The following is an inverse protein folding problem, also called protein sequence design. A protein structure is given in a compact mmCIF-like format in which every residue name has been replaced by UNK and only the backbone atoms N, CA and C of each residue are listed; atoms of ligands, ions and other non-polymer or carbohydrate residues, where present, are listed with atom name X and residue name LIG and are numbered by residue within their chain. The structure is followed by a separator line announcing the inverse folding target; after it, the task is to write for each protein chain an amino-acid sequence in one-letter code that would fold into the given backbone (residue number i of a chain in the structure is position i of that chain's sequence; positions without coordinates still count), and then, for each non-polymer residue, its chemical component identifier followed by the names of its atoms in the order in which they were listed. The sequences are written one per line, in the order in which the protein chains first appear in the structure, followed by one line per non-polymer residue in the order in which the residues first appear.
data_IF_280770740122
#
_entry.id   IF_280770740122
#
_cell.length_a   1.000
_cell.length_b   1.000
_cell.length_c   1.000
_cell.angle_alpha   90.00
_cell.angle_beta   90.00
_cell.angle_gamma   90.00
#
_symmetry.space_group_name_H-M   'P 1'
#
loop_
_entity.id
_entity.type
_entity.pdbx_description
1 polymer ?
#
# COMPACT_ATOMS: atom_id res chain seq x y z
N UNK A 1 -0.03 -12.79 -6.21
CA UNK A 1 1.96 -12.42 -6.07
C UNK A 1 2.29 -13.50 -7.15
N UNK A 2 2.47 -13.17 -8.44
CA UNK A 2 3.01 -13.88 -9.37
C UNK A 2 4.10 -15.12 -9.52
N UNK A 3 4.76 -14.65 -7.73
CA UNK A 3 5.98 -15.96 -7.09
C UNK A 3 5.18 -16.86 -6.57
N UNK A 4 4.36 -16.06 -5.95
CA UNK A 4 3.32 -17.44 -4.40
C UNK A 4 2.81 -18.31 -5.34
N UNK A 5 2.09 -17.63 -6.89
CA UNK A 5 1.17 -18.32 -7.80
C UNK A 5 1.58 -19.66 -8.35
N UNK A 6 3.39 -19.74 -8.60
CA UNK A 6 4.02 -20.37 -8.97
C UNK A 6 4.84 -21.05 -8.07
N UNK A 7 4.42 -21.37 -7.12
CA UNK A 7 4.73 -22.10 -5.68
C UNK A 7 6.09 -21.56 -5.17
N UNK A 8 6.72 -20.78 -5.64
CA UNK A 8 7.72 -19.87 -5.49
C UNK A 8 7.27 -18.83 -3.80
N UNK A 9 8.61 -18.71 -3.71
CA UNK A 9 8.34 -17.68 -2.30
C UNK A 9 6.95 -16.95 -1.89
N UNK A 10 6.91 -16.91 -0.92
CA UNK A 10 5.76 -16.13 -0.56
C UNK A 10 6.46 -14.73 -0.45
N UNK A 11 5.24 -13.56 -0.43
CA UNK A 11 5.25 -12.23 -0.03
C UNK A 11 5.73 -12.36 1.71
N UNK A 12 5.97 -10.93 2.13
CA UNK A 12 6.36 -10.98 3.45
C UNK A 12 5.25 -10.89 4.10
N UNK A 13 4.21 -10.68 3.73
CA UNK A 13 2.67 -10.37 4.40
C UNK A 13 1.93 -11.99 4.53
N UNK A 14 2.44 -12.81 4.08
CA UNK A 14 2.70 -14.47 4.27
C UNK A 14 3.26 -14.71 5.22
N UNK A 15 4.39 -14.31 5.63
CA UNK A 15 5.30 -14.30 6.64
C UNK A 15 5.06 -13.67 7.61
N UNK A 16 4.55 -12.24 7.93
CA UNK A 16 4.01 -11.57 9.16
C UNK A 16 2.53 -11.79 9.58
N UNK A 17 1.78 -12.35 8.58
CA UNK A 17 0.41 -12.07 9.06
C UNK A 17 -0.46 -13.42 8.36
N UNK A 18 0.10 -14.48 7.82
CA UNK A 18 -0.09 -15.29 7.54
C UNK A 18 -1.26 -15.84 6.69
N UNK A 19 -0.95 -14.49 5.37
CA UNK A 19 -2.31 -14.32 3.99
C UNK A 19 -1.66 -15.34 2.43
N UNK A 20 -2.57 -15.67 2.34
CA UNK A 20 -2.78 -16.57 1.12
C UNK A 20 -2.54 -15.34 0.06
N UNK A 21 -0.73 -15.45 -0.46
CA UNK A 21 -0.25 -14.23 -0.91
C UNK A 21 -0.51 -14.64 -2.44
N UNK A 22 -0.83 -15.90 -3.08
CA UNK A 22 -1.77 -16.07 -4.44
C UNK A 22 -3.14 -14.74 -4.60
N UNK A 23 -3.68 -14.93 -2.92
CA UNK A 23 -5.15 -14.65 -3.31
C UNK A 23 -5.29 -12.99 -2.84
N UNK A 24 -3.77 -12.36 -2.80
CA UNK A 24 -4.03 -10.54 -2.97
C UNK A 24 -4.20 -10.02 -4.03
N UNK A 25 -4.89 -8.86 -3.94
CA UNK A 25 -5.26 -8.25 -5.38
C UNK A 25 -4.44 -6.93 -4.39
N UNK A 26 -4.14 -6.66 -5.64
CA UNK A 26 -2.79 -5.50 -5.27
C UNK A 26 -3.36 -4.40 -6.30
N UNK A 27 -4.09 -3.22 -5.53
CA UNK A 27 -4.95 -2.15 -5.82
C UNK A 27 -4.69 -0.65 -5.63
N UNK A 28 -4.97 0.66 -6.90
CA UNK A 28 -5.15 1.06 -6.23
C UNK A 28 -6.52 2.26 -6.48
N UNK A 29 -7.04 2.92 -5.85
CA UNK A 29 -8.51 3.86 -6.23
C UNK A 29 -7.94 4.89 -7.08
N UNK A 30 -6.93 5.25 -6.69
CA UNK A 30 -6.54 6.84 -7.25
C UNK A 30 -4.79 6.44 -7.87
N UNK A 31 -4.86 7.09 -8.94
CA UNK A 31 -3.99 7.64 -9.56
C UNK A 31 -2.84 8.55 -9.04
N UNK A 32 -3.72 9.77 -8.55
CA UNK A 32 -3.05 11.08 -7.94
C UNK A 32 -2.39 10.80 -7.02
N UNK A 33 -1.08 11.60 -6.76
CA UNK A 33 -0.56 11.62 -5.29
C UNK A 33 0.45 13.56 -5.23
N UNK A 34 0.22 13.69 -3.68
CA UNK A 34 0.78 14.66 -3.54
C UNK A 34 2.47 14.63 -3.57
N UNK A 35 3.16 13.78 -4.12
CA UNK A 35 4.49 13.71 -3.34
C UNK A 35 5.27 13.19 -5.21
N UNK A 36 6.13 13.51 -5.07
CA UNK A 36 7.06 13.18 -6.39
C UNK A 36 8.62 12.54 -5.79
N UNK A 37 8.26 11.60 -5.37
CA UNK A 37 9.76 10.85 -5.00
C UNK A 37 10.50 10.85 -5.71
N UNK A 38 11.82 10.50 -5.39
CA UNK A 38 12.75 10.50 -6.43
C UNK A 38 13.14 8.60 -6.84
N UNK A 39 12.64 8.24 -5.57
CA UNK A 39 12.32 6.49 -5.47
C UNK A 39 11.28 6.12 -6.26
N UNK A 40 10.51 6.93 -6.75
CA UNK A 40 9.03 6.22 -6.88
C UNK A 40 9.43 5.39 -8.50
N UNK A 41 8.31 4.09 -8.55
CA UNK A 41 8.94 3.79 -9.81
C UNK A 41 7.91 4.01 -10.95
N UNK A 42 6.51 4.87 -10.57
CA UNK A 42 5.85 6.11 -11.68
C UNK A 42 5.99 6.71 -12.56
N UNK A 43 6.02 6.71 -13.71
CA UNK A 43 6.41 7.72 -14.61
C UNK A 43 5.60 8.96 -14.12
N UNK A 44 6.28 10.00 -13.79
CA UNK A 44 5.48 11.37 -13.92
C UNK A 44 5.46 12.35 -15.25
N UNK A 45 5.77 11.91 -16.19
CA UNK A 45 5.73 12.19 -18.01
C UNK A 45 4.09 12.52 -17.83
N UNK A 46 3.36 12.10 -17.60
CA UNK A 46 1.76 12.13 -17.63
C UNK A 46 1.21 12.45 -16.82
N UNK A 47 1.00 13.62 -16.73
CA UNK A 47 -0.41 14.22 -15.69
C UNK A 47 -1.47 13.06 -15.66
N UNK A 48 -1.45 12.81 -14.42
CA UNK A 48 -2.83 11.90 -14.43
C UNK A 48 -4.10 13.11 -13.98
N UNK A 49 -5.21 13.37 -14.81
CA UNK A 49 -6.21 14.39 -14.96
C UNK A 49 -7.10 13.92 -13.86
N UNK A 50 -8.03 14.63 -13.34
CA UNK A 50 -8.97 14.63 -12.44
C UNK A 50 -10.05 14.06 -13.52
N UNK A 51 -10.00 12.54 -13.08
CA UNK A 51 -10.67 11.44 -13.35
C UNK A 51 -11.98 11.66 -12.25
N UNK A 52 -13.18 11.21 -13.06
CA UNK A 52 -14.65 11.15 -12.49
C UNK A 52 -14.16 9.82 -11.24
N UNK A 53 -14.07 10.03 -9.76
CA UNK A 53 -13.80 9.25 -9.13
C UNK A 53 -14.85 7.46 -8.82
N UNK A 54 -14.38 6.43 -9.28
CA UNK A 54 -15.18 5.28 -9.31
C UNK A 54 -15.74 5.15 -7.78
N UNK A 55 -17.36 4.63 -7.61
CA UNK A 55 -17.57 4.68 -6.52
C UNK A 55 -16.87 3.38 -5.48
N UNK A 56 -17.06 3.28 -4.86
CA UNK A 56 -16.40 1.66 -3.61
C UNK A 56 -17.27 0.54 -4.61
N UNK A 57 -18.35 0.74 -4.46
CA UNK A 57 -19.61 -0.63 -5.33
C UNK A 57 -18.79 -0.83 -6.81
N UNK A 58 -18.50 0.00 -7.75
CA UNK A 58 -17.80 -0.24 -8.74
C UNK A 58 -16.68 -0.89 -8.53
N UNK A 59 -15.93 -0.34 -7.78
CA UNK A 59 -14.80 -0.94 -7.64
C UNK A 59 -14.37 -2.21 -7.04
N UNK A 60 -15.27 -2.68 -6.01
CA UNK A 60 -15.72 -3.86 -5.36
C UNK A 60 -16.03 -5.08 -6.23
N UNK A 61 -17.42 -4.41 -7.45
CA UNK A 61 -17.17 -5.30 -8.63
C UNK A 61 -16.72 -5.46 -9.54
N UNK A 62 -15.56 -4.85 -9.52
CA UNK A 62 -14.29 -4.67 -10.54
C UNK A 62 -13.24 -6.10 -10.42
N UNK A 63 -13.29 -6.22 -8.56
CA UNK A 63 -12.16 -6.78 -8.39
C UNK A 63 -11.86 -7.93 -9.17
N UNK A 64 -12.68 -9.31 -8.91
CA UNK A 64 -12.57 -10.07 -9.76
C UNK A 64 -12.08 -10.16 -11.15
N UNK A 65 -12.52 -9.43 -11.99
CA UNK A 65 -12.73 -9.15 -13.22
C UNK A 65 -11.08 -8.94 -13.58
N UNK A 66 -10.59 -7.83 -12.61
CA UNK A 66 -9.49 -7.68 -13.27
C UNK A 66 -7.95 -8.26 -12.93
N UNK A 67 -8.76 -9.02 -11.34
CA UNK A 67 -7.40 -9.97 -10.94
C UNK A 67 -7.65 -11.12 -12.25
N UNK A 68 -8.88 -11.52 -13.10
CA UNK A 68 -8.73 -12.41 -13.89
C UNK A 68 -8.16 -12.21 -14.68
N UNK A 69 -8.29 -10.57 -15.61
CA UNK A 69 -7.66 -9.86 -16.22
C UNK A 69 -5.92 -9.68 -16.44
N UNK A 70 -5.37 -9.72 -15.06
CA UNK A 70 -3.86 -9.83 -14.47
C UNK A 70 -3.41 -10.74 -14.35
N UNK A 71 -3.99 -12.35 -14.07
CA UNK A 71 -3.52 -13.57 -14.61
C UNK A 71 -3.49 -14.05 -15.58
N UNK A 72 -4.55 -14.00 -16.57
CA UNK A 72 -4.69 -14.56 -17.92
C UNK A 72 -3.78 -14.28 -18.64
N UNK A 73 -2.66 -13.74 -18.81
CA UNK A 73 -1.56 -13.67 -19.03
C UNK A 73 -0.73 -14.83 -19.06
N UNK A 74 -1.01 -15.76 -17.75
CA UNK A 74 0.20 -16.52 -16.85
C UNK A 74 -0.23 -18.12 -17.12
N UNK A 75 -1.36 -18.13 -18.08
CA UNK A 75 -2.05 -19.80 -18.18
C UNK A 75 -1.15 -20.02 -19.03
N UNK A 76 -0.83 -19.29 -20.06
CA UNK A 76 0.22 -20.18 -21.26
C UNK A 76 1.25 -21.16 -20.60
N UNK A 77 1.56 -19.94 -19.61
CA UNK A 77 3.07 -20.57 -18.74
C UNK A 77 2.82 -21.57 -17.82
N UNK A 78 1.68 -21.93 -17.33
CA UNK A 78 1.37 -22.45 -15.99
C UNK A 78 1.59 -24.30 -16.07
N UNK A 79 0.92 -24.40 -17.39
CA UNK A 79 1.37 -26.07 -17.44
C UNK A 79 2.05 -27.03 -16.80
N UNK A 80 2.97 -26.32 -16.53
CA UNK A 80 3.89 -27.19 -15.33
C UNK A 80 4.25 -26.77 -14.26
N UNK A 81 3.59 -25.38 -13.54
CA UNK A 81 4.52 -24.82 -12.41
C UNK A 81 3.28 -24.30 -11.34
N UNK A 82 1.93 -24.47 -11.75
CA UNK A 82 0.94 -24.20 -10.94
C UNK A 82 -0.17 -25.11 -10.98
N UNK A 83 -0.81 -25.74 -9.72
CA UNK A 83 -2.04 -26.61 -9.12
C UNK A 83 -3.35 -25.94 -9.90
N UNK A 84 -4.19 -26.55 -10.83
CA UNK A 84 -5.50 -26.03 -11.25
C UNK A 84 -5.67 -25.67 -9.61
N UNK A 85 -5.67 -26.08 -8.05
CA UNK A 85 -6.27 -25.43 -7.26
C UNK A 85 -5.90 -24.28 -6.81
N UNK A 86 -4.46 -23.80 -6.87
CA UNK A 86 -3.72 -22.53 -6.62
C UNK A 86 -4.07 -21.78 -7.41
N UNK A 87 -4.57 -21.88 -8.80
CA UNK A 87 -4.56 -21.10 -9.72
C UNK A 87 -6.53 -20.42 -9.51
N UNK A 88 -7.35 -21.67 -9.19
CA UNK A 88 -8.80 -21.68 -8.49
C UNK A 88 -8.51 -20.77 -7.70
N UNK A 89 -7.74 -20.69 -6.79
CA UNK A 89 -8.10 -19.83 -5.32
C UNK A 89 -7.17 -18.34 -5.63
N UNK A 90 -6.41 -18.15 -7.06
CA UNK A 90 -5.91 -16.85 -7.27
C UNK A 90 -7.05 -16.35 -7.91
N UNK A 91 -8.10 -16.90 -8.53
CA UNK A 91 -8.72 -16.38 -9.36
C UNK A 91 -10.13 -15.73 -8.27
N UNK A 92 -10.28 -16.39 -6.95
CA UNK A 92 -11.14 -16.06 -5.60
C UNK A 92 -10.17 -15.38 -4.30
N UNK A 93 -9.92 -13.73 -5.05
CA UNK A 93 -9.01 -12.80 -3.56
C UNK A 93 -9.28 -13.11 -2.46
N UNK A 94 -9.05 -12.95 -1.30
CA UNK A 94 -9.43 -13.15 -0.52
C UNK A 94 -8.94 -11.59 0.67
N UNK A 95 -7.45 -10.88 -0.34
CA UNK A 95 -6.94 -9.93 0.11
C UNK A 95 -6.80 -8.92 -0.49
N UNK A 96 -6.80 -7.52 -0.14
CA UNK A 96 -6.73 -6.21 -0.95
C UNK A 96 -6.16 -5.68 -0.63
N UNK A 97 -4.94 -5.67 -1.50
CA UNK A 97 -3.86 -4.21 -0.88
C UNK A 97 -3.98 -3.54 -1.40
N UNK A 98 -4.29 -1.84 -1.25
CA UNK A 98 -4.40 -0.82 -1.47
C UNK A 98 -2.94 -0.03 -1.11
N UNK A 99 -1.83 -0.34 -2.28
CA UNK A 99 -0.64 0.21 -2.00
C UNK A 99 0.10 0.34 -3.62
N UNK A 100 -0.87 0.43 -4.90
CA UNK A 100 0.28 -0.10 -5.90
C UNK A 100 0.58 1.27 -6.21
N UNK A 101 0.16 2.60 -6.46
CA UNK A 101 0.42 3.42 -7.15
C UNK A 101 -0.50 4.82 -6.52
N UNK A 102 0.02 6.00 -6.46
CA UNK A 102 -0.66 7.24 -6.19
C UNK A 102 -0.05 7.34 -4.48
N UNK A 103 -1.53 8.16 -3.93
CA UNK A 103 -1.84 8.03 -2.32
C UNK A 103 -3.18 7.97 -2.42
N UNK A 104 -3.58 6.81 -1.76
CA UNK A 104 -4.78 6.17 -1.73
C UNK A 104 -5.65 7.32 -0.68
N UNK A 105 -4.85 8.16 0.10
CA UNK A 105 -5.92 9.24 0.93
C UNK A 105 -6.35 10.10 0.06
N UNK A 106 -5.74 10.31 -1.17
CA UNK A 106 -6.56 11.69 -1.32
C UNK A 106 -8.12 10.55 -2.59
N UNK A 107 -8.21 9.81 -2.55
CA UNK A 107 -9.32 9.08 -2.86
C UNK A 107 -10.59 9.61 -1.93
N UNK A 108 -11.60 10.46 -2.23
CA UNK A 108 -12.48 10.85 -1.05
C UNK A 108 -13.56 10.10 -0.30
N UNK A 109 -13.65 8.74 -0.72
CA UNK A 109 -14.69 7.49 -0.78
C UNK A 109 -13.71 6.59 0.10
N UNK A 110 -12.06 6.72 0.54
CA UNK A 110 -10.84 5.52 1.14
C UNK A 110 -11.96 5.15 2.53
N UNK A 111 -12.39 5.64 3.47
CA UNK A 111 -12.82 4.61 4.56
C UNK A 111 -14.04 3.74 4.29
N UNK A 112 -15.09 4.20 3.10
CA UNK A 112 -16.08 3.75 2.99
C UNK A 112 -15.37 2.51 1.91
N UNK A 113 -14.72 2.68 1.16
CA UNK A 113 -14.02 1.84 0.37
C UNK A 113 -13.53 0.47 1.25
N UNK A 114 -12.61 0.52 2.35
CA UNK A 114 -12.10 0.10 3.33
C UNK A 114 -13.12 -0.71 3.79
N UNK A 115 -14.04 0.00 4.49
CA UNK A 115 -15.00 -0.72 4.91
C UNK A 115 -16.14 -1.63 4.16
N UNK A 116 -15.97 -1.66 3.04
CA UNK A 116 -16.83 -2.26 2.07
C UNK A 116 -16.21 -3.34 1.94
N UNK A 117 -15.37 -3.47 1.78
CA UNK A 117 -13.93 -4.48 1.43
C UNK A 117 -14.42 -5.77 2.98
N UNK A 118 -13.99 -4.65 3.85
CA UNK A 118 -14.22 -5.70 5.29
C UNK A 118 -15.03 -6.43 5.31
N UNK A 119 -16.17 -5.57 4.97
CA UNK A 119 -17.74 -6.37 5.21
C UNK A 119 -17.98 -7.38 4.22
N UNK A 120 -16.93 -7.35 2.80
CA UNK A 120 -17.33 -8.41 1.89
C UNK A 120 -16.39 -9.65 2.53
N UNK A 121 -15.40 -9.21 3.93
CA UNK A 121 -14.51 -10.31 3.85
C UNK A 121 -13.37 -10.87 3.63
N UNK A 122 -13.05 -9.66 2.81
CA UNK A 122 -11.60 -9.27 2.33
C UNK A 122 -10.53 -8.68 3.75
N UNK A 123 -9.84 -9.30 3.78
CA UNK A 123 -8.06 -8.32 4.55
C UNK A 123 -7.64 -7.36 3.67
N UNK A 124 -7.87 -6.46 4.82
CA UNK A 124 -7.55 -5.56 4.13
C UNK A 124 -6.04 -4.79 3.87
N UNK A 125 -5.52 -4.11 3.13
CA UNK A 125 -3.95 -3.40 3.59
C UNK A 125 -4.13 -2.10 3.07
N UNK A 126 -3.49 -1.00 3.72
CA UNK A 126 -3.60 0.38 3.48
C UNK A 126 -2.17 0.55 3.41
N UNK A 127 -1.60 1.18 2.43
CA UNK A 127 -0.61 2.07 2.30
C UNK A 127 -0.53 2.89 1.76
N UNK A 128 -0.37 4.23 2.83
CA UNK A 128 -0.29 5.68 2.63
C UNK A 128 1.37 6.78 2.70
N UNK A 129 1.44 7.15 2.01
CA UNK A 129 2.77 8.24 2.37
C UNK A 129 2.40 8.83 3.81
N UNK A 130 1.25 9.09 4.49
CA UNK A 130 1.11 9.33 5.67
C UNK A 130 0.43 11.33 5.84
N UNK A 131 0.44 11.66 4.43
CA UNK A 131 0.17 13.46 4.38
C UNK A 131 -0.95 13.84 4.96
N UNK A 132 -1.98 12.70 5.16
CA UNK A 132 -3.06 12.65 5.37
C UNK A 132 -4.16 12.32 6.73
N UNK A 133 -3.26 12.65 7.95
CA UNK A 133 -3.82 12.26 8.97
C UNK A 133 -5.31 11.85 9.13
N UNK A 134 -6.15 12.84 8.98
CA UNK A 134 -7.91 12.89 9.25
C UNK A 134 -8.53 12.11 8.57
N UNK A 135 -7.97 11.21 7.31
CA UNK A 135 -8.37 10.49 6.57
C UNK A 135 -8.03 9.34 6.97
N UNK A 136 -6.68 9.48 7.44
CA UNK A 136 -6.30 7.92 7.85
C UNK A 136 -6.62 7.51 9.17
N UNK A 137 -7.37 8.33 10.17
CA UNK A 137 -7.89 8.14 11.71
C UNK A 137 -9.36 7.91 11.22
N UNK A 138 -9.75 7.81 10.06
CA UNK A 138 -11.17 7.52 10.02
C UNK A 138 -11.00 5.96 9.21
N UNK A 139 -9.87 5.61 8.45
CA UNK A 139 -9.59 3.90 7.87
C UNK A 139 -9.31 3.17 8.93
N UNK A 140 -10.30 2.14 8.80
CA UNK A 140 -9.86 0.75 9.81
C UNK A 140 -9.28 -0.50 8.42
N UNK A 141 -8.36 -0.35 7.93
CA UNK A 141 -7.83 -1.45 7.18
C UNK A 141 -7.25 -2.71 8.34
N UNK A 142 -7.34 -4.17 8.26
CA UNK A 142 -6.57 -4.98 8.81
C UNK A 142 -5.17 -4.49 9.08
N UNK A 143 -4.27 -4.08 8.61
CA UNK A 143 -3.21 -3.64 8.27
C UNK A 143 -2.55 -2.09 7.73
N UNK A 144 -2.53 -1.57 8.95
CA UNK A 144 -2.24 0.16 8.27
C UNK A 144 -0.20 0.26 8.12
N UNK A 145 -0.58 0.96 6.96
CA UNK A 145 0.98 1.45 6.69
C UNK A 145 1.36 2.62 6.40
N UNK A 146 2.41 3.15 7.15
CA UNK A 146 2.73 4.21 6.65
C UNK A 146 4.07 4.86 6.24
N UNK A 147 4.32 5.38 5.44
CA UNK A 147 5.64 5.81 4.97
C UNK A 147 6.74 6.67 5.73
N UNK A 148 7.56 6.22 5.91
CA UNK A 148 8.84 7.34 6.80
C UNK A 148 10.25 7.03 5.90
N UNK A 149 10.17 7.75 4.71
CA UNK A 149 11.60 7.78 4.17
C UNK A 149 12.31 8.43 4.30
N UNK A 150 12.54 9.74 5.46
CA UNK A 150 13.37 10.60 5.65
C UNK A 150 13.06 10.72 7.45
N UNK A 151 14.43 10.80 7.84
CA UNK A 151 14.41 11.18 9.18
C UNK A 151 14.62 12.55 9.56
N UNK A 152 14.20 13.61 8.07
CA UNK A 152 13.70 15.08 8.85
C UNK A 152 13.15 15.13 7.51
N UNK A 153 12.99 16.51 7.89
CA UNK A 153 12.12 17.75 7.35
C UNK A 153 12.88 17.90 5.81
N UNK A 154 14.31 18.36 6.05
CA UNK A 154 15.18 18.29 4.85
C UNK A 154 15.36 17.65 3.94
N UNK A 155 15.67 16.39 4.83
CA UNK A 155 15.64 15.42 3.58
C UNK A 155 14.21 14.55 2.91
N UNK A 156 13.30 14.93 3.60
CA UNK A 156 11.81 14.86 3.42
C UNK A 156 11.71 15.43 2.12
N UNK A 157 11.37 16.92 2.02
CA UNK A 157 11.38 18.33 0.73
C UNK A 157 12.55 17.23 -0.44
N UNK A 158 13.45 17.17 0.13
CA UNK A 158 14.34 17.16 -1.02
C UNK A 158 14.29 15.61 -1.91
N UNK A 159 13.96 14.36 -0.54
CA UNK A 159 13.75 12.74 -1.39
C UNK A 159 12.03 12.92 -2.32
N UNK A 160 11.07 13.50 -1.09
CA UNK A 160 9.85 12.85 -1.60
C UNK A 160 9.23 14.19 -2.04
N UNK A 161 9.95 15.39 -2.71
CA UNK A 161 9.21 16.11 -3.16
C UNK A 161 8.06 16.35 -3.20
N UNK A 162 7.23 16.79 -2.00
CA UNK A 162 5.67 17.11 -1.82
C UNK A 162 5.83 18.60 -2.83
N UNK A 163 4.04 18.07 -3.04
CA UNK A 163 3.84 19.71 -3.85
C UNK A 163 3.15 20.52 -2.53
N UNK A 164 2.90 20.36 -1.43
CA UNK A 164 2.98 21.37 0.06
C UNK A 164 4.05 20.71 1.16
N UNK A 165 4.19 21.63 2.10
CA UNK A 165 4.64 21.22 3.26
C UNK A 165 3.76 19.95 3.85
N UNK A 166 4.18 18.91 4.57
CA UNK A 166 3.52 17.40 5.27
C UNK A 166 4.35 17.03 6.25
N UNK A 167 5.51 17.95 6.59
CA UNK A 167 6.05 17.05 7.48
C UNK A 167 5.70 16.86 8.99
N UNK A 168 4.87 17.85 9.56
CA UNK A 168 4.48 17.98 10.66
C UNK A 168 2.81 17.21 10.43
N UNK A 169 2.26 16.63 9.08
CA UNK A 169 1.10 15.82 9.07
C UNK A 169 1.55 14.84 9.07
N UNK A 170 2.48 14.12 8.92
CA UNK A 170 3.55 12.96 8.90
C UNK A 170 4.01 12.08 9.88
N UNK A 171 4.19 12.83 10.99
CA UNK A 171 3.91 13.28 12.29
C UNK A 171 2.88 12.77 12.77
N UNK A 172 2.02 12.93 12.76
CA UNK A 172 0.78 13.22 13.40
C UNK A 172 -0.25 11.46 12.90
N UNK A 173 0.20 11.62 11.54
CA UNK A 173 -0.28 9.96 10.80
C UNK A 173 0.83 8.99 11.71
N UNK A 174 2.24 9.30 12.35
CA UNK A 174 2.85 8.33 12.57
C UNK A 174 2.16 8.20 13.89
N UNK A 175 1.73 9.11 14.75
CA UNK A 175 1.18 8.80 16.20
C UNK A 175 -0.13 8.16 16.26
N UNK A 176 -1.05 8.13 15.07
CA UNK A 176 -2.09 7.49 15.09
C UNK A 176 -2.11 5.92 14.73
N UNK A 177 -0.35 5.56 14.90
CA UNK A 177 -0.17 3.87 14.83
C UNK A 177 -0.39 3.33 16.11
N UNK A 178 -0.05 3.96 17.60
CA UNK A 178 0.20 3.28 18.58
C UNK A 178 -1.53 2.31 18.74
N UNK A 179 -2.57 3.12 18.53
CA UNK A 179 -3.44 1.64 18.79
C UNK A 179 -4.16 0.81 17.97
N UNK A 180 -2.82 0.71 16.91
CA UNK A 180 -3.90 0.23 15.62
C UNK A 180 -2.84 -1.09 14.78
N UNK A 181 -3.23 -2.16 14.39
CA UNK A 181 -2.34 -3.08 13.61
C UNK A 181 -1.75 -2.34 12.37
N UNK A 182 -0.08 -1.87 12.55
CA UNK A 182 0.27 -1.14 12.07
C UNK A 182 1.80 -1.11 11.55
N UNK A 183 2.42 -0.80 10.81
CA UNK A 183 3.91 -0.59 10.36
C UNK A 183 4.20 0.71 9.77
N UNK A 184 5.61 1.10 10.13
CA UNK A 184 6.18 2.12 9.48
C UNK A 184 6.86 1.08 8.56
N UNK A 185 6.98 2.02 7.03
CA UNK A 185 7.93 1.47 6.27
C UNK A 185 8.65 2.59 5.52
N UNK A 186 9.76 2.01 5.43
CA UNK A 186 11.01 3.01 5.48
C UNK A 186 11.34 2.39 3.42
N UNK A 187 11.84 3.78 2.95
CA UNK A 187 12.54 3.06 1.68
C UNK A 187 13.75 3.63 1.43
N UNK A 188 14.84 3.28 1.92
CA UNK A 188 16.19 3.52 2.23
C UNK A 188 16.63 3.33 1.05
N UNK A 189 17.55 4.65 0.39
CA UNK A 189 18.01 4.67 -0.82
C UNK A 189 19.31 5.18 -0.44
N UNK A 190 20.46 4.54 -1.11
CA UNK A 190 21.73 4.50 -0.53
C UNK A 190 22.02 5.85 -0.86
N UNK A 191 22.85 6.59 -0.15
CA UNK A 191 23.84 8.05 -0.38
C UNK A 191 22.68 9.41 -0.20
N UNK A 192 20.77 8.75 0.21
CA UNK A 192 20.04 9.96 -0.10
C UNK A 192 19.35 10.26 1.25
N UNK A 193 19.18 9.13 1.91
CA UNK A 193 18.28 8.63 3.02
C UNK A 193 18.86 7.51 4.51
N UNK A 194 19.96 7.08 4.06
CA UNK A 194 20.43 6.23 4.52
C UNK A 194 21.41 6.37 5.64
N UNK A 195 21.18 7.38 6.32
CA UNK A 195 21.91 8.54 7.62
C UNK A 195 21.09 8.51 8.65
N UNK A 196 21.71 9.30 9.43
CA UNK A 196 20.78 9.57 11.25
C UNK A 196 20.21 8.62 11.43
N UNK A 197 20.72 7.35 11.26
CA UNK A 197 19.55 6.35 12.16
C UNK A 197 19.04 6.61 13.67
N UNK A 198 19.41 7.13 13.98
CA UNK A 198 19.31 7.69 15.91
C UNK A 198 17.63 8.63 15.32
N UNK A 199 17.26 9.74 14.83
CA UNK A 199 16.51 9.90 13.72
C UNK A 199 15.11 9.31 13.49
N UNK A 200 15.38 8.64 12.83
CA UNK A 200 14.40 7.63 12.34
C UNK A 200 13.92 6.62 13.87
N UNK A 201 15.20 6.46 14.64
CA UNK A 201 14.86 5.40 16.07
C UNK A 201 13.51 6.54 16.46
N UNK A 202 14.20 7.43 17.04
CA UNK A 202 13.09 8.44 17.76
C UNK A 202 11.40 8.56 17.09
N UNK A 203 11.58 9.56 15.87
CA UNK A 203 10.20 8.74 15.08
C UNK A 203 9.43 7.41 15.21
N UNK A 204 10.54 6.21 14.94
CA UNK A 204 9.87 5.20 15.01
C UNK A 204 9.28 4.73 16.61
N UNK A 205 9.84 5.33 17.52
CA UNK A 205 9.82 4.86 19.12
C UNK A 205 8.41 5.57 19.62
N UNK A 206 8.70 7.24 19.06
CA UNK A 206 7.45 7.65 19.04
C UNK A 206 5.86 7.58 18.56
N UNK A 207 6.11 6.43 17.22
CA UNK A 207 4.50 5.98 16.42
C UNK A 207 3.79 4.95 17.28
N UNK A 208 4.89 4.41 18.14
CA UNK A 208 4.31 3.30 18.75
C UNK A 208 4.20 1.92 17.52
N UNK A 209 4.65 2.01 16.05
CA UNK A 209 3.44 1.19 15.89
C UNK A 209 4.64 -0.43 15.74
N UNK A 210 3.72 -1.29 15.60
CA UNK A 210 3.90 -2.96 15.92
C UNK A 210 5.00 -3.52 15.26
N UNK A 211 5.17 -2.57 13.92
CA UNK A 211 6.05 -3.37 12.85
C UNK A 211 6.89 -2.53 11.97
N UNK A 212 8.40 -2.82 12.26
CA UNK A 212 9.13 -1.62 10.92
C UNK A 212 9.24 -2.60 9.68
N UNK A 213 8.86 -1.82 8.40
CA UNK A 213 9.87 -2.50 7.27
C UNK A 213 10.56 -2.14 6.50
N UNK A 214 11.55 -2.30 6.44
CA UNK A 214 13.02 -1.38 5.83
C UNK A 214 13.11 -2.03 4.28
#
# INVERSE_FOLDING_TARGET
CKRALKGGDMCYKHQFYGIDSHRCVQMTPTLRCNQRCLFCWRSFEHEVKEEEECSPETILAGIHKFQKKALAGFNAVLENTVTEERWQEALEPKHVAISLSGEPTLYRQLPQLIDLFNRNGYTTFLVSNGTNPDVLARCNPYQMYVSLDAPDEETYISLCRPLEDYWERIQESLAHLQSRRSAVRITLVKGLNDFSPEKYAALLQESGSMFVEV
#
